data_IF_811053870183
#
_entry.id   IF_811053870183
#
_cell.length_a   1.000
_cell.length_b   1.000
_cell.length_c   1.000
_cell.angle_alpha   90.00
_cell.angle_beta   90.00
_cell.angle_gamma   90.00
#
_symmetry.space_group_name_H-M   'P 1'
#
loop_
_entity.id
_entity.type
_entity.pdbx_description
1 polymer ?
#
# COMPACT_ATOMS: atom_id res chain seq x y z
N UNK A 1 0.80 -19.94 10.83
CA UNK A 1 2.22 -19.91 9.87
C UNK A 1 2.83 -18.31 10.60
N UNK A 2 3.84 -18.18 11.18
CA UNK A 2 4.52 -17.07 12.04
C UNK A 2 4.65 -16.00 10.46
N UNK A 3 4.95 -14.55 10.80
CA UNK A 3 5.40 -13.39 9.61
C UNK A 3 6.88 -14.02 9.59
N UNK A 4 7.08 -14.01 8.58
CA UNK A 4 8.64 -13.98 8.06
C UNK A 4 9.38 -12.66 9.16
N UNK A 5 10.44 -13.18 9.27
CA UNK A 5 11.24 -11.92 10.39
C UNK A 5 10.85 -11.60 11.67
N UNK A 6 9.34 -12.27 12.02
CA UNK A 6 8.94 -12.30 13.65
C UNK A 6 8.81 -13.37 13.70
N UNK A 7 9.51 -13.40 14.61
CA UNK A 7 9.53 -14.73 15.59
C UNK A 7 9.61 -14.92 16.64
N UNK A 8 8.96 -15.98 17.68
CA UNK A 8 9.05 -16.12 19.31
C UNK A 8 10.36 -16.74 19.53
N UNK A 9 11.03 -16.37 20.28
CA UNK A 9 12.19 -16.65 20.79
C UNK A 9 12.34 -16.70 22.50
N UNK A 10 12.12 -17.83 23.09
CA UNK A 10 12.43 -17.81 24.02
C UNK A 10 10.74 -17.38 24.86
N UNK A 11 9.89 -18.03 24.34
CA UNK A 11 8.28 -16.92 24.33
C UNK A 11 8.10 -15.37 24.31
N UNK A 12 9.48 -15.09 23.80
CA UNK A 12 8.96 -13.34 23.63
C UNK A 12 8.87 -13.12 22.01
N UNK A 13 8.66 -12.01 21.14
CA UNK A 13 8.49 -11.79 19.82
C UNK A 13 9.44 -11.07 19.78
N UNK A 14 10.02 -11.29 18.81
CA UNK A 14 11.13 -10.99 18.03
C UNK A 14 11.13 -10.50 16.75
N UNK A 15 11.48 -9.17 16.16
CA UNK A 15 11.60 -8.76 14.52
C UNK A 15 12.93 -8.89 14.01
N UNK A 16 13.09 -10.06 13.32
CA UNK A 16 14.90 -10.32 13.12
C UNK A 16 15.00 -10.58 14.09
N UNK A 17 16.73 -10.03 14.61
CA UNK A 17 17.04 -10.28 15.90
C UNK A 17 16.70 -9.82 16.81
N UNK A 18 15.77 -8.47 17.02
CA UNK A 18 15.36 -7.67 17.79
C UNK A 18 14.48 -7.79 18.93
N UNK A 19 14.98 -8.22 20.08
CA UNK A 19 14.02 -8.21 21.10
C UNK A 19 12.83 -7.02 21.20
N UNK A 20 11.35 -7.26 20.63
CA UNK A 20 10.20 -6.18 20.61
C UNK A 20 9.40 -5.89 22.31
N UNK A 21 9.97 -6.88 22.97
CA UNK A 21 9.90 -6.50 24.72
C UNK A 21 10.54 -5.52 25.28
N UNK A 22 11.80 -5.43 25.02
CA UNK A 22 12.93 -4.25 25.57
C UNK A 22 12.96 -2.94 25.03
N UNK A 23 12.16 -3.47 23.53
CA UNK A 23 11.83 -2.51 22.98
C UNK A 23 10.48 -1.45 23.29
N UNK A 24 9.45 -2.29 23.64
CA UNK A 24 8.44 -1.78 24.24
C UNK A 24 8.37 -0.91 25.29
N UNK A 25 9.16 -1.83 26.50
CA UNK A 25 9.76 -1.02 27.69
C UNK A 25 10.68 0.07 27.29
N UNK A 26 11.54 0.61 26.38
CA UNK A 26 11.75 1.88 26.11
C UNK A 26 11.22 3.10 25.37
N UNK A 27 9.96 2.53 24.86
CA UNK A 27 9.31 3.35 23.87
C UNK A 27 8.05 3.91 24.61
N UNK A 28 7.22 4.62 24.28
CA UNK A 28 6.08 4.68 24.26
C UNK A 28 5.16 3.93 23.38
N UNK A 29 4.02 3.26 24.17
CA UNK A 29 3.06 2.93 22.69
C UNK A 29 1.96 3.56 22.57
N UNK A 30 1.30 3.17 21.73
CA UNK A 30 1.48 2.41 20.70
C UNK A 30 2.76 2.86 19.82
N UNK A 31 2.88 1.91 18.87
CA UNK A 31 4.38 2.46 17.79
C UNK A 31 4.44 1.42 16.98
N UNK A 32 4.61 1.85 15.59
CA UNK A 32 4.72 0.42 14.20
C UNK A 32 6.23 0.24 14.40
N UNK A 33 6.74 -0.94 13.91
CA UNK A 33 7.49 -1.84 14.08
C UNK A 33 7.93 -2.21 12.76
N UNK A 34 8.60 -2.15 11.69
CA UNK A 34 8.85 -2.78 10.43
C UNK A 34 10.28 -3.27 9.88
N UNK A 35 10.10 -4.81 9.64
CA UNK A 35 11.29 -5.55 9.39
C UNK A 35 12.03 -5.09 7.74
N UNK A 36 13.40 -4.21 7.90
CA UNK A 36 13.63 -4.35 6.92
C UNK A 36 14.10 -5.34 5.91
N UNK A 37 14.72 -6.40 6.31
CA UNK A 37 15.05 -7.71 5.53
C UNK A 37 13.63 -7.88 5.38
N UNK A 38 12.24 -8.12 5.82
CA UNK A 38 10.97 -8.60 4.91
C UNK A 38 10.67 -7.62 4.11
N UNK A 39 10.72 -6.69 3.95
CA UNK A 39 10.67 -5.68 2.75
C UNK A 39 11.40 -5.82 2.11
N UNK A 40 13.01 -6.20 1.99
CA UNK A 40 13.64 -6.53 0.88
C UNK A 40 13.75 -7.82 0.20
N UNK A 41 13.20 -8.46 1.00
CA UNK A 41 12.65 -10.09 0.52
C UNK A 41 11.48 -9.76 -0.48
N UNK A 42 10.64 -8.99 -0.18
CA UNK A 42 9.23 -8.75 -0.56
C UNK A 42 9.60 -7.87 -1.61
N UNK A 43 10.51 -7.09 -1.88
CA UNK A 43 11.02 -6.59 -3.29
C UNK A 43 11.55 -7.57 -4.52
N UNK A 44 12.50 -8.21 -3.68
CA UNK A 44 13.04 -9.44 -4.54
C UNK A 44 12.29 -10.27 -5.10
N UNK A 45 11.39 -10.72 -4.23
CA UNK A 45 10.27 -11.32 -5.29
C UNK A 45 9.41 -10.98 -6.86
N UNK A 46 9.04 -9.70 -6.45
CA UNK A 46 8.80 -8.91 -7.43
C UNK A 46 9.82 -9.09 -8.87
N UNK A 47 11.46 -8.64 -8.26
CA UNK A 47 11.99 -8.26 -9.59
C UNK A 47 12.20 -9.95 -10.23
N UNK A 48 11.96 -10.79 -9.22
CA UNK A 48 12.37 -12.69 -9.52
C UNK A 48 11.19 -12.90 -10.91
N UNK A 49 11.94 -13.09 -12.11
CA UNK A 49 10.87 -13.55 -13.61
C UNK A 49 10.81 -12.44 -14.43
N UNK A 50 10.99 -11.35 -14.06
CA UNK A 50 10.91 -9.81 -14.82
C UNK A 50 11.92 -9.64 -15.33
N UNK A 51 11.69 -9.21 -16.67
CA UNK A 51 13.14 -8.97 -17.65
C UNK A 51 13.68 -7.73 -17.11
N UNK A 52 14.64 -7.28 -17.80
CA UNK A 52 15.60 -5.60 -17.80
C UNK A 52 14.65 -4.66 -18.15
N UNK A 53 13.56 -4.52 -19.00
CA UNK A 53 12.76 -3.80 -19.58
C UNK A 53 11.52 -3.20 -18.51
N UNK A 54 11.58 -4.90 -17.93
CA UNK A 54 9.97 -4.72 -17.34
C UNK A 54 10.02 -3.85 -16.19
N UNK A 55 9.37 -3.31 -15.27
CA UNK A 55 8.74 -2.37 -14.21
C UNK A 55 8.26 -2.74 -12.61
N UNK A 56 8.94 -3.36 -11.52
CA UNK A 56 7.96 -3.45 -10.51
C UNK A 56 7.65 -1.62 -10.16
N UNK A 57 7.18 -1.20 -9.71
CA UNK A 57 6.55 0.20 -8.96
C UNK A 57 6.03 0.07 -7.96
N UNK A 58 6.53 0.38 -6.71
CA UNK A 58 6.09 0.28 -5.04
C UNK A 58 5.07 1.46 -5.24
N UNK A 59 3.64 1.20 -4.80
CA UNK A 59 2.72 1.71 -4.49
C UNK A 59 2.66 2.77 -3.25
N UNK A 60 3.13 4.11 -3.43
CA UNK A 60 3.53 4.76 -2.37
C UNK A 60 2.18 5.21 -1.10
N UNK A 61 1.37 5.42 -1.83
CA UNK A 61 0.34 5.16 -0.78
C UNK A 61 -0.41 4.25 0.38
N UNK A 62 0.81 3.06 0.07
CA UNK A 62 0.98 1.80 0.83
C UNK A 62 1.58 2.12 2.33
N UNK A 63 2.29 3.01 2.03
CA UNK A 63 3.78 3.33 3.34
C UNK A 63 4.60 4.32 2.67
N UNK A 64 4.30 5.59 2.93
CA UNK A 64 5.21 6.95 1.96
C UNK A 64 6.64 7.38 3.03
N UNK A 65 6.34 6.66 4.38
CA UNK A 65 8.22 6.75 5.09
C UNK A 65 8.90 6.81 4.29
N UNK A 66 10.11 8.10 3.80
CA UNK A 66 10.92 7.96 3.31
C UNK A 66 12.10 7.06 3.68
N UNK A 67 12.48 6.37 4.97
CA UNK A 67 13.36 5.14 4.91
C UNK A 67 12.77 4.07 4.44
N UNK A 68 11.61 3.65 4.57
CA UNK A 68 10.89 2.57 4.06
C UNK A 68 11.04 2.82 2.40
N UNK A 69 10.35 3.86 1.84
CA UNK A 69 10.72 4.66 0.56
C UNK A 69 12.41 4.64 -0.42
N UNK A 70 13.26 4.85 0.75
CA UNK A 70 14.89 4.85 0.30
C UNK A 70 15.24 2.82 0.17
N UNK A 71 14.70 2.18 1.26
CA UNK A 71 15.32 0.50 1.24
C UNK A 71 14.19 -0.24 0.22
N UNK A 72 13.30 0.22 -0.69
CA UNK A 72 12.60 -0.23 -2.20
C UNK A 72 13.29 0.32 -2.84
N UNK A 73 13.84 1.48 -3.07
CA UNK A 73 14.82 2.45 -4.00
C UNK A 73 16.03 1.41 -4.11
N UNK A 74 16.87 1.03 -3.11
CA UNK A 74 17.92 0.64 -3.06
C UNK A 74 17.91 -0.92 -3.27
N UNK A 75 16.77 -1.64 -3.38
CA UNK A 75 16.47 -3.14 -3.83
C UNK A 75 15.76 -2.92 -5.06
N UNK A 76 15.69 -1.64 -5.94
CA UNK A 76 15.72 -0.93 -7.51
C UNK A 76 14.73 -1.17 -7.55
N UNK A 77 13.52 -1.47 -7.32
CA UNK A 77 12.63 -0.82 -7.52
C UNK A 77 11.59 0.61 -7.61
N UNK A 78 10.82 0.28 -8.91
CA UNK A 78 10.46 2.45 -9.15
C UNK A 78 9.24 2.43 -7.85
N UNK A 79 8.51 3.59 -8.61
CA UNK A 79 7.31 3.96 -7.40
C UNK A 79 6.13 4.68 -8.50
N UNK A 80 4.89 4.05 -8.14
CA UNK A 80 3.51 4.28 -8.20
C UNK A 80 3.48 5.38 -6.76
N UNK A 81 3.20 6.72 -7.90
CA UNK A 81 2.64 8.03 -7.09
C UNK A 81 1.44 8.40 -7.21
N UNK A 82 0.54 8.81 -6.55
CA UNK A 82 -1.03 9.36 -6.91
C UNK A 82 -1.15 10.50 -6.13
N UNK A 83 -0.08 11.51 -5.57
CA UNK A 83 0.09 12.79 -5.94
C UNK A 83 1.33 13.27 -5.88
N UNK A 84 1.07 15.26 -5.87
CA UNK A 84 2.86 16.09 -6.50
C UNK A 84 3.12 15.11 -4.96
N UNK A 85 2.79 15.15 -3.36
CA UNK A 85 2.96 15.33 -2.25
C UNK A 85 3.80 13.42 -1.95
N UNK A 86 3.15 12.70 -2.77
CA UNK A 86 4.43 11.48 -2.97
C UNK A 86 5.33 11.89 -4.00
N UNK A 87 4.97 11.87 -4.95
CA UNK A 87 6.08 12.51 -5.86
C UNK A 87 7.24 13.25 -5.66
N UNK A 88 6.80 14.13 -4.88
CA UNK A 88 8.27 14.98 -4.05
C UNK A 88 8.90 14.09 -3.03
N UNK A 89 8.14 13.09 -2.56
CA UNK A 89 8.81 12.00 -1.62
C UNK A 89 9.80 11.22 -2.28
N UNK A 90 8.91 10.50 -3.17
CA UNK A 90 10.22 9.61 -4.11
C UNK A 90 11.58 10.71 -4.28
N UNK A 91 11.20 11.84 -4.83
CA UNK A 91 12.41 12.53 -5.78
C UNK A 91 13.11 12.68 -4.58
N UNK A 92 12.90 12.89 -2.97
CA UNK A 92 13.53 13.86 -2.50
C UNK A 92 14.39 12.47 -1.63
N UNK A 93 14.28 10.81 -2.01
CA UNK A 93 15.03 10.41 -1.08
C UNK A 93 15.82 9.68 -3.04
N UNK A 94 16.07 10.63 -3.55
CA UNK A 94 17.07 9.91 -5.28
C UNK A 94 16.21 9.05 -6.18
N UNK A 95 15.21 8.70 -5.95
CA UNK A 95 14.64 7.97 -6.95
C UNK A 95 15.02 7.82 -8.57
N UNK A 96 15.38 7.28 -9.64
CA UNK A 96 14.85 7.20 -10.69
C UNK A 96 13.66 7.60 -11.57
N UNK A 97 13.76 9.00 -11.44
CA UNK A 97 12.35 9.49 -12.63
C UNK A 97 11.94 8.51 -13.75
N UNK A 98 12.39 7.79 -14.60
CA UNK A 98 12.24 7.28 -15.19
C UNK A 98 11.97 5.45 -15.13
N UNK A 99 11.96 5.56 -13.86
CA UNK A 99 10.86 4.33 -12.60
C UNK A 99 9.70 4.47 -12.09
N UNK A 100 9.50 6.09 -12.66
CA UNK A 100 7.96 6.54 -11.95
C UNK A 100 6.83 6.87 -12.53
N UNK A 101 5.91 5.83 -11.95
CA UNK A 101 4.54 5.96 -12.84
C UNK A 101 3.45 7.21 -11.85
N UNK A 102 2.90 7.96 -12.55
CA UNK A 102 1.81 9.00 -11.57
C UNK A 102 0.30 8.80 -12.20
N UNK A 103 -0.17 7.78 -11.56
CA UNK A 103 -1.86 7.25 -11.15
C UNK A 103 -2.55 8.13 -10.25
N UNK A 104 -4.25 8.04 -10.50
CA UNK A 104 -5.23 8.53 -9.83
C UNK A 104 -5.77 9.86 -10.54
N UNK A 105 -7.09 10.06 -10.05
CA UNK A 105 -7.58 10.81 -10.94
C UNK A 105 -7.96 12.17 -11.00
N UNK A 106 -7.27 12.76 -9.74
CA UNK A 106 -7.34 14.32 -9.29
C UNK A 106 -6.10 14.96 -9.57
N UNK A 107 -5.21 14.93 -10.69
CA UNK A 107 -3.98 15.16 -10.81
C UNK A 107 -4.11 16.80 -11.10
N UNK A 108 -3.88 17.52 -10.31
CA UNK A 108 -3.70 19.30 -10.58
C UNK A 108 -2.72 19.33 -11.85
N UNK A 109 -3.06 20.78 -11.85
CA UNK A 109 -2.07 21.52 -12.89
C UNK A 109 -0.70 21.58 -12.96
N UNK A 110 -0.50 22.07 -11.56
CA UNK A 110 0.80 21.89 -10.75
C UNK A 110 1.29 20.77 -10.56
N UNK A 111 0.84 19.45 -10.21
CA UNK A 111 1.04 17.89 -10.49
C UNK A 111 1.75 17.15 -11.59
N UNK A 112 0.69 17.99 -12.30
CA UNK A 112 1.03 17.40 -13.77
C UNK A 112 2.66 18.14 -14.44
N UNK A 113 2.54 19.58 -14.04
CA UNK A 113 4.08 20.52 -14.53
C UNK A 113 5.16 19.60 -13.46
N UNK A 114 4.97 19.35 -12.39
CA UNK A 114 5.93 19.01 -11.21
C UNK A 114 6.82 17.17 -12.27
N UNK A 115 5.57 16.39 -12.78
CA UNK A 115 5.94 15.34 -13.53
C UNK A 115 6.53 15.57 -14.84
N UNK A 116 5.77 16.27 -15.36
CA UNK A 116 6.49 16.67 -16.60
C UNK A 116 8.49 17.67 -16.49
N UNK A 117 8.15 18.52 -15.63
CA UNK A 117 9.80 18.94 -15.42
C UNK A 117 11.04 17.75 -15.08
N UNK A 118 10.33 16.82 -14.52
CA UNK A 118 11.27 15.78 -13.78
C UNK A 118 11.19 14.19 -15.42
N UNK A 119 10.49 14.55 -16.17
CA UNK A 119 10.11 13.59 -17.08
C UNK A 119 10.43 11.99 -16.58
N UNK A 120 9.56 12.09 -15.59
CA UNK A 120 8.48 10.76 -14.94
C UNK A 120 8.50 9.66 -16.37
N UNK A 121 8.62 8.10 -15.65
CA UNK A 121 8.46 6.96 -16.36
C UNK A 121 6.85 7.68 -17.64
N UNK A 122 5.98 7.53 -16.50
CA UNK A 122 4.50 7.57 -17.56
C UNK A 122 3.45 8.28 -16.56
N UNK A 123 2.80 9.17 -17.00
CA UNK A 123 1.51 9.93 -16.52
C UNK A 123 0.40 8.98 -17.03
N UNK A 124 -0.47 7.95 -15.57
CA UNK A 124 -1.46 7.36 -16.33
C UNK A 124 -2.77 8.36 -15.95
N UNK A 125 -3.20 8.44 -17.65
CA UNK A 125 -4.25 9.38 -17.80
C UNK A 125 -5.59 9.04 -17.30
N UNK A 126 -6.57 9.43 -16.52
CA UNK A 126 -7.57 8.72 -16.56
C UNK A 126 -9.08 9.32 -16.91
N UNK A 127 -9.13 10.73 -17.36
CA UNK A 127 -9.47 11.21 -18.44
C UNK A 127 -9.29 12.65 -19.01
N UNK A 128 -9.97 12.80 -19.89
CA UNK A 128 -9.58 13.76 -21.25
C UNK A 128 -9.59 15.50 -20.61
N UNK A 129 -9.39 15.85 -19.16
CA UNK A 129 -9.57 16.78 -18.80
C UNK A 129 -7.87 16.73 -18.14
N UNK A 130 -7.96 15.96 -17.93
CA UNK A 130 -6.32 15.84 -17.51
C UNK A 130 -5.43 15.51 -19.58
N UNK A 131 -5.75 15.41 -20.03
CA UNK A 131 -4.99 15.93 -21.46
C UNK A 131 -5.08 17.50 -21.65
N UNK A 132 -6.30 17.88 -21.53
CA UNK A 132 -6.79 18.97 -21.74
C UNK A 132 -5.74 20.00 -20.96
N UNK A 133 -5.58 20.05 -19.32
CA UNK A 133 -4.19 20.53 -18.46
C UNK A 133 -2.50 20.69 -19.29
N UNK A 134 -2.46 19.22 -19.93
CA UNK A 134 -1.50 18.91 -20.75
C UNK A 134 -1.06 19.83 -21.77
N UNK A 135 -2.16 20.24 -22.38
CA UNK A 135 -2.01 21.20 -23.65
C UNK A 135 -1.88 22.13 -23.11
N UNK A 136 -2.87 22.94 -22.26
CA UNK A 136 -2.69 24.01 -21.31
C UNK A 136 -1.02 24.41 -20.99
N UNK A 137 -0.61 23.36 -20.49
CA UNK A 137 1.03 23.28 -20.32
C UNK A 137 1.87 23.52 -21.58
N UNK A 138 1.68 23.06 -22.32
CA UNK A 138 2.26 23.06 -23.58
C UNK A 138 3.47 21.91 -23.47
N UNK A 139 2.66 20.49 -23.03
CA UNK A 139 3.81 19.53 -22.23
C UNK A 139 3.26 18.84 -22.89
N UNK A 140 4.30 17.25 -23.77
CA UNK A 140 4.16 16.30 -24.86
C UNK A 140 4.65 15.37 -23.48
N UNK A 141 4.35 14.88 -21.91
CA UNK A 141 5.29 13.90 -21.60
C UNK A 141 4.69 12.35 -22.28
N UNK A 142 5.68 11.39 -21.77
CA UNK A 142 5.13 9.95 -21.44
C UNK A 142 3.82 9.75 -20.73
N UNK A 143 2.78 9.22 -21.71
CA UNK A 143 1.17 9.00 -21.08
C UNK A 143 0.90 7.43 -21.47
N UNK A 144 0.21 6.92 -20.33
CA UNK A 144 -0.68 5.50 -20.69
C UNK A 144 -2.43 5.97 -20.16
N UNK A 145 -2.72 5.78 -21.20
CA UNK A 145 -4.51 5.58 -20.62
C UNK A 145 -4.60 4.46 -19.83
N UNK A 146 -5.35 4.85 -18.25
CA UNK A 146 -5.70 3.73 -17.77
C UNK A 146 -7.15 3.56 -17.76
N UNK A 147 -7.19 2.16 -18.09
CA UNK A 147 -8.23 1.71 -18.34
C UNK A 147 -9.46 1.39 -17.55
N UNK A 148 -10.61 1.41 -17.65
CA UNK A 148 -11.62 0.62 -16.42
C UNK A 148 -11.90 -0.81 -17.51
N UNK A 149 -11.44 -1.76 -17.36
CA UNK A 149 -11.62 -3.22 -17.80
C UNK A 149 -12.71 -4.02 -17.67
N UNK A 150 -13.39 -3.06 -16.98
CA UNK A 150 -15.02 -3.79 -16.42
C UNK A 150 -14.25 -5.07 -15.86
N UNK A 151 -13.93 -5.49 -14.99
CA UNK A 151 -13.51 -6.67 -14.19
C UNK A 151 -14.16 -7.00 -12.89
N UNK A 152 -14.58 -7.24 -12.35
CA UNK A 152 -15.29 -7.77 -10.66
C UNK A 152 -14.07 -8.28 -10.01
N UNK A 153 -13.50 -7.58 -9.11
CA UNK A 153 -12.22 -8.40 -8.25
C UNK A 153 -12.50 -9.12 -7.44
N UNK A 154 -14.15 -8.98 -7.03
CA UNK A 154 -14.87 -9.85 -6.00
C UNK A 154 -13.86 -9.62 -4.92
N UNK A 155 -13.52 -8.49 -4.24
CA UNK A 155 -13.27 -7.69 -2.65
C UNK A 155 -13.80 -6.65 -2.24
N UNK A 156 -13.69 -6.33 -1.25
CA UNK A 156 -14.47 -5.38 -0.18
C UNK A 156 -14.89 -3.99 -1.64
N UNK A 157 -16.46 -3.53 -1.34
CA UNK A 157 -16.69 -2.58 -2.19
C UNK A 157 -16.08 -1.29 -2.80
N UNK A 158 -15.23 -0.71 -1.11
CA UNK A 158 -14.57 0.37 -0.96
C UNK A 158 -13.36 0.44 -1.74
N UNK A 159 -12.74 -1.21 -1.99
CA UNK A 159 -11.37 -1.25 -2.83
C UNK A 159 -11.14 -2.05 -3.72
N UNK A 160 -12.87 -2.11 -4.40
CA UNK A 160 -12.83 -2.78 -5.70
C UNK A 160 -12.61 -1.28 -6.82
N UNK A 161 -12.06 -1.11 -8.16
CA UNK A 161 -11.62 -0.01 -8.60
C UNK A 161 -12.36 -0.58 -10.28
N UNK A 162 -12.20 -2.06 -10.59
CA UNK A 162 -12.63 -2.08 -11.83
C UNK A 162 -14.04 -2.51 -12.66
N UNK A 163 -14.76 -1.96 -12.27
CA UNK A 163 -16.11 -1.85 -12.37
C UNK A 163 -16.45 -0.37 -13.43
N UNK A 164 -17.50 -0.79 -14.29
CA UNK A 164 -18.07 0.10 -15.04
C UNK A 164 -18.33 1.53 -14.61
N UNK A 165 -18.87 1.99 -12.94
CA UNK A 165 -18.95 2.84 -12.39
C UNK A 165 -18.24 3.15 -11.44
N UNK A 166 -17.20 2.97 -11.84
CA UNK A 166 -16.33 3.22 -10.78
C UNK A 166 -15.26 4.83 -10.95
N UNK A 167 -15.02 5.64 -10.12
CA UNK A 167 -14.66 7.04 -10.54
C UNK A 167 -12.79 6.68 -11.63
N UNK A 168 -12.23 5.54 -11.70
CA UNK A 168 -10.90 5.25 -12.40
C UNK A 168 -11.07 4.87 -13.33
N UNK A 169 -10.48 5.35 -14.11
CA UNK A 169 -10.07 4.93 -15.78
C UNK A 169 -11.37 5.47 -16.52
N UNK A 170 -10.77 5.43 -17.67
CA UNK A 170 -11.40 5.55 -19.35
C UNK A 170 -11.78 4.06 -19.59
N UNK A 171 -13.27 4.07 -20.54
CA UNK A 171 -13.27 2.61 -20.85
C UNK A 171 -12.72 2.82 -22.41
N UNK A 172 -12.70 1.66 -23.15
CA UNK A 172 -11.66 1.36 -24.25
C UNK A 172 -12.41 1.88 -25.40
N UNK A 173 -13.85 2.45 -25.41
CA UNK A 173 -13.91 3.39 -26.42
C UNK A 173 -14.04 4.81 -26.32
N UNK A 174 -13.60 5.16 -25.35
CA UNK A 174 -13.30 6.55 -24.87
C UNK A 174 -11.71 7.05 -25.25
N UNK A 175 -11.41 5.63 -24.66
CA UNK A 175 -9.39 5.77 -24.88
C UNK A 175 -9.28 5.98 -26.33
N UNK A 176 -9.93 4.91 -27.18
CA UNK A 176 -10.20 4.83 -29.14
C UNK A 176 -10.32 6.46 -29.65
N UNK A 177 -11.61 6.96 -28.66
CA UNK A 177 -11.70 8.10 -29.27
C UNK A 177 -11.04 9.28 -28.61
N UNK A 178 -10.05 9.39 -28.06
CA UNK A 178 -9.41 10.09 -27.18
C UNK A 178 -7.99 10.52 -28.14
N UNK A 179 -7.74 9.19 -28.11
CA UNK A 179 -6.28 8.50 -29.26
C UNK A 179 -6.53 9.21 -30.69
N UNK A 180 -7.89 9.12 -31.11
CA UNK A 180 -8.32 9.77 -32.56
C UNK A 180 -8.48 11.15 -32.87
N UNK A 181 -8.90 11.41 -31.72
CA UNK A 181 -8.89 12.91 -31.37
C UNK A 181 -7.80 13.71 -31.34
N UNK A 182 -6.72 13.43 -30.71
CA UNK A 182 -5.31 14.31 -30.23
C UNK A 182 -4.24 13.64 -31.23
N UNK A 183 -4.52 12.64 -31.92
CA UNK A 183 -3.29 11.77 -32.55
C UNK A 183 -2.13 11.88 -32.08
N UNK A 184 -1.26 11.27 -33.02
CA UNK A 184 0.18 11.09 -32.29
C UNK A 184 0.97 12.80 -32.07
N UNK A 185 0.51 13.65 -32.63
CA UNK A 185 0.96 14.87 -33.00
C UNK A 185 1.03 15.61 -31.70
N UNK A 186 0.27 15.29 -30.99
CA UNK A 186 -0.32 16.24 -29.73
C UNK A 186 -0.11 15.31 -28.67
N UNK A 187 -0.07 13.91 -27.97
CA UNK A 187 -0.16 13.20 -27.24
C UNK A 187 1.14 12.28 -27.87
N UNK A 188 2.10 12.17 -26.44
CA UNK A 188 3.13 11.10 -26.80
C UNK A 188 2.43 9.74 -25.79
N UNK A 189 1.27 8.90 -26.72
CA UNK A 189 0.49 8.26 -25.79
C UNK A 189 1.82 6.42 -25.92
N UNK A 190 1.89 6.06 -24.74
CA UNK A 190 3.26 5.08 -25.14
C UNK A 190 2.76 3.60 -23.93
N UNK A 191 1.64 4.09 -23.78
CA UNK A 191 1.45 2.25 -22.60
C UNK A 191 -0.43 2.60 -22.46
N UNK A 192 -0.91 1.30 -21.76
CA UNK A 192 -1.99 1.37 -21.16
C UNK A 192 -1.91 0.63 -19.95
N UNK A 193 -2.80 1.35 -19.15
CA UNK A 193 -2.97 0.85 -17.13
C UNK A 193 -3.85 0.04 -16.87
N UNK A 194 -4.21 -0.64 -16.34
CA UNK A 194 -5.28 -1.01 -15.12
C UNK A 194 -5.00 -1.17 -13.86
N UNK A 195 -5.95 -0.64 -12.96
CA UNK A 195 -5.61 -1.52 -11.57
C UNK A 195 -7.48 -1.52 -11.35
N UNK A 196 -7.92 -3.32 -10.97
CA UNK A 196 -8.50 -3.86 -11.16
C UNK A 196 -9.58 -3.60 -9.45
N UNK A 197 -8.37 -3.69 -8.43
CA UNK A 197 -8.74 -3.56 -6.96
C UNK A 197 -7.83 -4.02 -6.08
N UNK A 198 -7.81 -4.52 -5.12
CA UNK A 198 -7.04 -4.49 -4.10
C UNK A 198 -7.38 -6.00 -3.11
N UNK A 199 -6.46 -6.99 -2.94
CA UNK A 199 -7.06 -8.34 -1.97
C UNK A 199 -7.26 -8.83 -3.31
N UNK A 200 -6.83 -8.90 -4.68
CA UNK A 200 -7.42 -10.32 -5.41
C UNK A 200 -6.56 -11.34 -5.31
N UNK A 201 -7.17 -12.37 -4.68
CA UNK A 201 -6.66 -13.25 -4.34
C UNK A 201 -6.69 -14.63 -5.23
N UNK A 202 -7.80 -14.70 -6.47
CA UNK A 202 -7.72 -15.04 -7.69
C UNK A 202 -6.95 -14.12 -9.02
N UNK A 203 -5.50 -14.41 -8.97
CA UNK A 203 -4.64 -14.01 -10.19
C UNK A 203 -4.90 -13.80 -10.96
N UNK A 204 -6.15 -15.24 -11.54
CA UNK A 204 -6.47 -15.38 -13.39
C UNK A 204 -7.02 -13.70 -13.71
N UNK A 205 -7.39 -12.94 -13.17
CA UNK A 205 -8.14 -11.49 -13.13
C UNK A 205 -7.36 -10.52 -13.44
N UNK A 206 -5.96 -10.83 -12.94
CA UNK A 206 -5.04 -10.05 -13.91
C UNK A 206 -4.55 -9.89 -15.06
N UNK A 207 -4.35 -11.76 -15.21
CA UNK A 207 -4.29 -12.37 -16.99
C UNK A 207 -5.20 -11.58 -17.74
N UNK A 208 -6.72 -11.80 -17.37
CA UNK A 208 -7.76 -11.16 -18.21
C UNK A 208 -7.19 -9.63 -18.62
N UNK A 209 -7.38 -9.14 -17.12
CA UNK A 209 -6.84 -7.28 -17.47
C UNK A 209 -5.75 -7.18 -18.62
N UNK A 210 -4.48 -8.17 -18.57
CA UNK A 210 -3.70 -7.89 -19.46
C UNK A 210 -4.16 -8.13 -20.71
N UNK A 211 -4.83 -9.10 -20.92
CA UNK A 211 -5.21 -9.48 -22.30
C UNK A 211 -6.08 -8.64 -23.07
N UNK A 212 -7.12 -8.07 -22.31
CA UNK A 212 -7.84 -6.78 -22.88
C UNK A 212 -7.25 -5.44 -23.41
N UNK A 213 -5.99 -5.53 -22.42
CA UNK A 213 -4.94 -4.16 -22.41
C UNK A 213 -4.07 -4.54 -23.50
N UNK A 214 -3.59 -5.87 -23.60
CA UNK A 214 -3.00 -6.12 -24.65
C UNK A 214 -3.60 -5.78 -26.50
N UNK A 215 -4.93 -6.33 -26.21
CA UNK A 215 -6.09 -6.10 -27.41
C UNK A 215 -5.86 -4.49 -27.87
N UNK A 216 -6.50 -3.87 -26.64
CA UNK A 216 -6.42 -2.42 -27.33
C UNK A 216 -5.02 -1.56 -27.19
N UNK A 217 -4.11 -1.98 -27.04
CA UNK A 217 -2.75 -1.90 -27.53
C UNK A 217 -2.28 -2.02 -28.80
N UNK A 218 -2.74 -3.39 -29.21
CA UNK A 218 -3.06 -3.47 -30.69
C UNK A 218 -3.55 -2.43 -31.60
N UNK A 219 -4.76 -1.89 -30.87
CA UNK A 219 -5.49 -1.26 -31.67
C UNK A 219 -5.20 0.58 -31.54
N UNK A 220 -4.76 0.65 -30.53
CA UNK A 220 -3.79 2.18 -30.73
C UNK A 220 -2.67 2.03 -31.45
N UNK A 221 -1.75 0.82 -31.78
CA UNK A 221 -0.72 0.79 -32.90
C UNK A 221 -1.37 0.83 -34.05
N UNK A 222 -2.53 0.03 -34.42
CA UNK A 222 -2.54 0.54 -35.90
C UNK A 222 -3.48 1.91 -35.51
N UNK A 223 -3.78 2.92 -35.30
CA UNK A 223 -3.83 4.06 -34.93
C UNK A 223 -2.86 4.91 -35.43
N UNK A 224 -1.23 4.42 -35.22
CA UNK A 224 0.02 5.23 -35.30
C UNK A 224 0.55 5.14 -34.32
N UNK A 225 0.08 4.86 -33.09
CA UNK A 225 1.05 5.04 -31.40
C UNK A 225 2.12 3.94 -31.40
N UNK A 226 3.11 4.23 -30.84
CA UNK A 226 4.21 3.41 -30.52
C UNK A 226 3.97 3.39 -29.09
N UNK A 227 3.27 2.15 -28.60
CA UNK A 227 2.81 1.54 -27.28
C UNK A 227 4.24 0.81 -26.93
N UNK A 228 4.60 0.78 -25.67
CA UNK A 228 5.86 0.17 -25.42
C UNK A 228 5.86 -0.78 -24.02
N UNK A 229 5.01 -0.29 -23.63
CA UNK A 229 4.46 -1.29 -21.79
C UNK A 229 2.93 -1.37 -21.86
N UNK A 230 2.55 -2.60 -20.69
CA UNK A 230 1.52 -2.88 -20.40
C UNK A 230 1.64 -2.66 -18.96
N UNK A 231 0.46 -1.86 -18.30
CA UNK A 231 0.79 -1.46 -16.52
C UNK A 231 -0.49 -2.41 -16.16
N UNK A 232 -0.49 -3.67 -15.53
CA UNK A 232 -1.74 -4.29 -14.83
C UNK A 232 -1.84 -3.45 -13.22
N UNK A 233 -1.60 -2.79 -12.76
CA UNK A 233 -1.31 -2.35 -11.49
C UNK A 233 -1.15 -2.96 -10.33
N UNK A 234 -1.38 -3.26 -9.17
CA UNK A 234 -1.13 -4.15 -8.15
C UNK A 234 -2.29 -4.94 -8.09
N UNK A 235 -2.56 -4.83 -6.83
CA UNK A 235 -3.47 -5.72 -5.85
C UNK A 235 -3.79 -6.76 -5.77
N UNK A 236 -2.58 -7.47 -5.81
CA UNK A 236 -1.73 -8.82 -5.19
C UNK A 236 -2.23 -9.27 -3.38
N UNK A 237 -2.81 -10.03 -3.27
CA UNK A 237 -3.81 -10.05 -1.76
C UNK A 237 -2.49 -10.72 -0.99
N UNK A 238 -2.91 -10.27 0.23
CA UNK A 238 -2.19 -10.96 2.14
C UNK A 238 -3.27 -11.57 2.40
N UNK A 239 -2.90 -12.81 2.90
CA UNK A 239 -3.26 -13.08 4.31
C UNK A 239 -3.13 -12.42 5.07
N UNK A 240 -4.20 -11.82 6.39
CA UNK A 240 -3.94 -11.32 7.75
C UNK A 240 -4.07 -11.84 8.24
N UNK A 241 -4.69 -13.07 8.41
CA UNK A 241 -4.43 -14.15 9.51
C UNK A 241 -3.63 -14.93 9.49
N UNK A 242 -3.05 -14.88 8.51
CA UNK A 242 -1.54 -15.52 8.01
C UNK A 242 -1.70 -17.33 7.76
N UNK A 243 -2.43 -17.03 7.11
CA UNK A 243 -3.26 -19.46 7.11
C UNK A 243 -2.34 -19.23 5.56
N UNK A 244 -2.56 -18.52 4.93
CA UNK A 244 -2.54 -18.83 3.62
C UNK A 244 -0.58 -17.57 2.81
N UNK A 245 -0.51 -18.09 1.66
CA UNK A 245 0.48 -17.37 1.15
C UNK A 245 -0.12 -16.98 -0.42
N UNK A 246 0.19 -15.88 -0.97
CA UNK A 246 0.35 -15.54 -2.28
C UNK A 246 1.51 -15.07 -3.08
N UNK A 247 1.94 -15.67 -3.74
CA UNK A 247 2.98 -15.53 -4.37
C UNK A 247 3.03 -14.69 -4.91
N UNK A 248 4.21 -13.40 -5.51
CA UNK A 248 4.69 -12.70 -6.62
C UNK A 248 5.19 -13.06 -7.55
N UNK A 249 6.09 -14.43 -7.45
CA UNK A 249 6.94 -15.24 -8.31
C UNK A 249 5.33 -15.98 -9.50
N UNK A 250 4.25 -16.55 -8.55
CA UNK A 250 3.85 -17.14 -9.54
C UNK A 250 2.82 -16.41 -10.16
N UNK A 251 2.56 -14.88 -9.49
CA UNK A 251 1.95 -14.23 -10.39
C UNK A 251 2.41 -13.74 -11.71
N UNK A 252 4.01 -13.48 -11.76
CA UNK A 252 4.52 -13.06 -12.60
C UNK A 252 5.04 -13.90 -13.67
N UNK A 253 5.26 -15.37 -13.41
CA UNK A 253 4.86 -16.42 -14.20
C UNK A 253 3.81 -16.54 -15.09
N UNK A 254 2.84 -16.06 -14.62
CA UNK A 254 1.55 -16.33 -15.46
C UNK A 254 1.19 -15.17 -16.26
N UNK A 255 1.88 -14.12 -15.84
CA UNK A 255 1.63 -12.69 -16.43
C UNK A 255 2.67 -12.93 -17.91
N UNK A 256 4.01 -13.35 -17.70
CA UNK A 256 4.90 -13.45 -18.81
C UNK A 256 4.83 -15.08 -19.33
N UNK A 257 3.41 -15.34 -19.44
CA UNK A 257 3.45 -16.43 -20.37
C UNK A 257 2.20 -15.40 -21.63
N UNK A 258 1.92 -15.05 -20.89
CA UNK A 258 1.17 -13.73 -22.54
C UNK A 258 1.95 -12.38 -22.45
N UNK A 259 2.71 -12.13 -21.57
CA UNK A 259 3.80 -10.75 -21.78
C UNK A 259 4.57 -10.58 -23.12
N UNK A 260 4.47 -10.95 -24.22
CA UNK A 260 5.68 -11.39 -25.42
C UNK A 260 6.02 -10.24 -25.90
N UNK A 261 4.85 -9.39 -25.89
CA UNK A 261 5.18 -8.21 -27.08
C UNK A 261 5.21 -7.07 -26.17
N UNK A 262 5.15 -6.41 -25.15
CA UNK A 262 5.29 -4.98 -24.67
C UNK A 262 6.09 -5.26 -23.29
N UNK A 263 6.68 -4.51 -22.43
CA UNK A 263 7.28 -4.65 -21.79
C UNK A 263 5.60 -4.44 -20.06
N UNK A 264 6.10 -4.83 -19.03
CA UNK A 264 5.43 -5.58 -18.08
C UNK A 264 5.40 -4.54 -16.91
N UNK A 265 4.68 -3.21 -16.32
CA UNK A 265 4.49 -3.03 -15.53
C UNK A 265 3.42 -3.05 -14.52
N UNK A 266 4.03 -3.65 -12.90
CA UNK A 266 3.22 -3.80 -11.92
C UNK A 266 3.44 -2.81 -10.84
N UNK A 267 2.21 -2.49 -9.94
CA UNK A 267 2.38 -1.54 -9.12
C UNK A 267 1.84 -2.37 -7.17
N UNK A 268 2.78 -2.89 -7.17
CA UNK A 268 2.77 -3.67 -5.72
C UNK A 268 3.04 -2.51 -4.70
N UNK A 269 2.14 -2.33 -3.54
CA UNK A 269 2.09 -1.92 -2.15
C UNK A 269 1.60 -2.84 -1.37
N UNK A 270 0.66 -3.39 -0.91
CA UNK A 270 0.37 -3.79 0.35
C UNK A 270 1.15 -5.08 0.31
N UNK A 271 0.98 -5.98 -0.57
CA UNK A 271 2.16 -7.09 -0.61
C UNK A 271 3.75 -7.37 -0.26
N UNK A 272 4.27 -5.86 -0.60
CA UNK A 272 5.89 -5.41 -0.12
C UNK A 272 5.93 -5.05 1.18
N UNK A 273 4.40 -4.38 1.61
CA UNK A 273 5.10 -3.87 3.20
C UNK A 273 3.88 -4.11 4.27
N UNK A 274 2.87 -5.00 4.21
CA UNK A 274 1.77 -5.27 4.90
C UNK A 274 2.31 -5.95 5.97
N UNK A 275 2.91 -7.26 5.51
CA UNK A 275 3.37 -8.29 6.58
C UNK A 275 4.93 -7.89 6.72
N UNK A 276 5.78 -6.58 6.37
CA UNK A 276 6.51 -6.27 6.85
C UNK A 276 7.03 -5.32 8.45
N UNK A 277 5.21 -4.76 8.25
CA UNK A 277 4.91 -3.99 9.81
C UNK A 277 4.27 -4.83 10.70
N UNK A 278 4.31 -4.41 11.99
CA UNK A 278 3.24 -4.92 13.25
C UNK A 278 3.31 -3.30 13.90
N UNK A 279 2.10 -3.10 14.35
CA UNK A 279 1.95 -1.91 15.80
C UNK A 279 1.59 -2.84 16.87
N UNK A 280 2.49 -2.39 17.76
CA UNK A 280 2.56 -2.54 19.29
C UNK A 280 1.37 -1.91 20.15
N UNK A 281 0.55 -2.22 20.69
CA UNK A 281 -0.10 -1.94 21.73
C UNK A 281 0.04 -2.37 23.61
N UNK A 282 -0.54 -1.28 24.35
CA UNK A 282 -0.54 -1.77 25.47
C UNK A 282 -1.89 -1.87 25.81
N UNK A 283 -2.35 -3.13 26.75
CA UNK A 283 -3.62 -3.34 27.62
C UNK A 283 -3.57 -2.13 28.31
N UNK A 284 -4.91 -1.25 28.52
CA UNK A 284 -4.82 -0.32 29.67
C UNK A 284 -5.56 -1.02 30.56
N UNK A 285 -6.65 -2.16 30.67
CA UNK A 285 -7.81 -2.41 30.82
C UNK A 285 -8.62 -4.05 30.59
N UNK A 286 -9.36 -4.31 31.44
CA UNK A 286 -10.76 -5.25 31.14
C UNK A 286 -11.87 -4.55 31.72
N UNK A 287 -12.72 -4.57 30.96
CA UNK A 287 -14.44 -4.44 31.00
C UNK A 287 -15.25 -5.41 30.80
N UNK A 288 -16.26 -5.40 31.34
CA UNK A 288 -16.87 -6.72 31.59
C UNK A 288 -18.65 -6.08 31.30
N UNK A 289 -19.37 -6.04 30.13
CA UNK A 289 -20.81 -5.76 29.99
C UNK A 289 -21.26 -7.10 29.78
N UNK A 290 -22.35 -6.92 30.93
CA UNK A 290 -23.24 -8.78 30.08
C UNK A 290 -21.97 -9.55 30.63
N UNK A 291 -22.63 -10.69 28.90
CA UNK A 291 -21.82 -11.77 28.83
C UNK A 291 -20.46 -11.47 27.80
N UNK A 292 -20.50 -9.78 27.42
CA UNK A 292 -19.23 -9.51 27.04
C UNK A 292 -18.13 -8.64 27.43
N UNK A 293 -16.84 -9.46 27.10
CA UNK A 293 -15.81 -9.07 27.79
C UNK A 293 -14.73 -8.05 26.14
N UNK A 294 -14.34 -6.74 26.98
CA UNK A 294 -13.66 -5.81 25.93
C UNK A 294 -12.60 -6.23 26.81
N UNK A 295 -11.25 -6.00 25.81
CA UNK A 295 -10.03 -5.66 26.37
C UNK A 295 -9.40 -4.56 25.44
N UNK A 296 -9.35 -3.14 26.18
CA UNK A 296 -9.12 -2.00 25.97
C UNK A 296 -7.38 -1.79 25.75
N UNK A 297 -6.63 -1.36 24.68
CA UNK A 297 -5.86 -1.07 24.11
C UNK A 297 -5.91 0.28 24.36
N UNK A 298 -4.23 0.87 24.15
CA UNK A 298 -4.25 2.26 24.19
C UNK A 298 -4.19 2.90 22.29
N UNK A 299 -3.92 1.69 21.81
CA UNK A 299 -3.99 1.64 19.93
C UNK A 299 -5.71 2.02 19.53
N UNK A 300 -5.74 2.92 18.41
CA UNK A 300 -7.20 2.67 17.75
C UNK A 300 -7.39 3.04 16.56
N UNK A 301 -8.59 3.35 16.31
CA UNK A 301 -8.77 3.70 15.02
C UNK A 301 -8.01 4.78 14.15
N UNK A 302 -7.50 5.72 15.13
CA UNK A 302 -6.83 7.07 14.77
C UNK A 302 -5.13 6.42 14.24
N UNK A 303 -5.09 5.01 15.05
CA UNK A 303 -3.24 4.75 14.52
C UNK A 303 -3.80 3.82 13.34
N UNK A 304 -4.54 2.73 13.46
CA UNK A 304 -4.81 1.81 12.30
C UNK A 304 -6.64 1.86 12.20
N UNK A 305 -6.67 2.13 11.39
CA UNK A 305 -8.10 2.62 10.54
C UNK A 305 -8.63 1.51 9.79
N UNK A 306 -7.88 0.67 9.51
CA UNK A 306 -8.58 -0.39 8.29
C UNK A 306 -9.43 -1.28 9.40
N UNK A 307 -9.83 -1.87 10.32
CA UNK A 307 -10.69 -2.49 10.89
C UNK A 307 -11.66 -1.73 10.80
N UNK A 308 -12.16 -0.23 11.21
CA UNK A 308 -12.92 0.46 11.35
C UNK A 308 -13.89 0.49 9.91
N UNK A 309 -12.90 0.85 8.65
CA UNK A 309 -13.53 1.69 7.47
C UNK A 309 -13.91 -0.10 6.68
N UNK A 310 -12.82 -0.99 6.84
CA UNK A 310 -13.26 -2.47 5.68
C UNK A 310 -13.65 -3.42 6.35
N UNK A 311 -13.89 -3.23 7.58
CA UNK A 311 -14.46 -4.49 8.81
C UNK A 311 -12.55 -5.47 8.48
N UNK A 312 -11.77 -4.98 8.27
CA UNK A 312 -10.18 -6.34 8.19
C UNK A 312 -10.05 -6.44 9.67
N UNK A 313 -9.99 -7.60 9.16
CA UNK A 313 -9.80 -8.45 10.64
C UNK A 313 -8.22 -8.67 10.43
N UNK A 314 -7.18 -8.04 11.28
CA UNK A 314 -6.26 -8.43 11.52
C UNK A 314 -5.43 -9.76 13.01
N UNK A 315 -4.67 -10.54 12.63
CA UNK A 315 -4.21 -11.15 13.48
C UNK A 315 -3.92 -10.45 14.74
N UNK A 316 -4.06 -10.56 15.81
CA UNK A 316 -3.66 -10.35 17.09
C UNK A 316 -3.19 -11.33 18.23
N UNK A 317 -2.07 -10.83 18.75
CA UNK A 317 -1.54 -12.31 19.77
C UNK A 317 -0.49 -11.26 20.86
N UNK A 318 -0.31 -11.99 22.02
CA UNK A 318 0.20 -11.41 22.92
C UNK A 318 1.89 -11.06 22.26
N UNK A 319 2.53 -9.98 22.84
CA UNK A 319 3.87 -9.69 22.36
C UNK A 319 4.49 -10.72 23.14
N UNK A 320 4.28 -11.65 24.44
CA UNK A 320 4.86 -12.92 25.44
C UNK A 320 4.36 -13.58 25.43
N UNK A 321 4.53 -14.83 25.15
CA UNK A 321 4.05 -16.09 25.63
C UNK A 321 3.59 -16.03 26.75
N UNK A 322 2.55 -16.61 27.15
CA UNK A 322 1.64 -16.37 28.22
C UNK A 322 1.34 -17.65 28.99
N UNK A 323 1.58 -18.76 29.84
CA UNK A 323 0.87 -19.90 30.49
C UNK A 323 -0.48 -19.61 31.23
N UNK A 324 -0.68 -17.83 31.24
CA UNK A 324 -2.05 -18.05 32.07
C UNK A 324 -2.92 -18.60 30.80
N UNK A 325 -4.53 -18.74 31.10
CA UNK A 325 -5.88 -19.15 30.03
C UNK A 325 -5.69 -18.00 29.46
N UNK A 326 -5.74 -18.19 27.82
CA UNK A 326 -6.29 -17.00 26.65
C UNK A 326 -7.87 -17.57 27.57
N UNK A 327 -8.21 -16.07 27.14
CA UNK A 327 -9.77 -16.24 27.20
C UNK A 327 -10.62 -15.32 25.96
N UNK A 328 -11.93 -14.77 25.68
CA UNK A 328 -11.83 -14.66 24.31
C UNK A 328 -12.40 -12.91 24.66
N UNK A 329 -12.05 -12.05 23.98
CA UNK A 329 -12.36 -10.61 23.74
C UNK A 329 -12.50 -10.08 22.67
N UNK A 330 -13.44 -8.82 22.88
CA UNK A 330 -13.32 -7.71 21.67
C UNK A 330 -12.46 -6.29 21.93
N UNK A 331 -11.45 -6.52 21.14
CA UNK A 331 -10.37 -5.88 21.44
C UNK A 331 -10.74 -4.76 20.79
N UNK A 332 -10.73 -3.24 21.42
CA UNK A 332 -11.44 -2.13 21.58
C UNK A 332 -10.03 -0.56 21.84
N UNK A 333 -9.95 0.24 20.87
CA UNK A 333 -9.40 1.53 21.28
C UNK A 333 -9.97 2.39 22.15
N UNK A 334 -9.59 3.47 22.35
CA UNK A 334 -9.86 4.66 22.98
C UNK A 334 -10.25 5.74 22.67
N UNK A 335 -10.39 5.82 21.37
CA UNK A 335 -11.04 6.67 20.71
C UNK A 335 -13.28 6.79 21.35
N UNK A 336 -13.46 7.84 21.26
CA UNK A 336 -14.52 8.06 21.58
C UNK A 336 -15.61 7.94 20.58
N UNK A 337 -15.79 6.63 20.00
CA UNK A 337 -16.65 6.47 18.21
C UNK A 337 -16.64 4.63 18.89
N UNK A 338 -17.88 4.48 18.57
CA UNK A 338 -18.11 3.11 18.30
C UNK A 338 -17.76 2.25 17.14
N UNK A 339 -17.00 2.52 16.19
CA UNK A 339 -16.15 1.95 15.27
C UNK A 339 -15.17 1.56 15.91
N UNK A 340 -14.31 1.98 17.04
CA UNK A 340 -12.95 1.89 17.27
C UNK A 340 -12.92 0.44 18.22
N UNK A 341 -13.26 -0.47 16.99
CA UNK A 341 -12.36 -2.11 17.50
C UNK A 341 -11.57 -2.35 16.35
N UNK A 342 -10.87 -3.30 17.07
CA UNK A 342 -10.22 -4.50 16.08
C UNK A 342 -10.64 -5.76 16.05
N UNK A 343 -12.20 -5.84 16.25
CA UNK A 343 -13.22 -6.84 16.48
C UNK A 343 -13.32 -7.78 17.55
N UNK A 344 -14.04 -8.88 17.05
CA UNK A 344 -13.93 -9.58 18.42
C UNK A 344 -13.39 -10.96 18.57
N UNK A 345 -13.86 -12.04 19.11
CA UNK A 345 -13.52 -13.39 19.56
C UNK A 345 -11.73 -13.40 19.57
N UNK A 346 -11.56 -12.91 20.05
CA UNK A 346 -9.66 -12.76 19.92
C UNK A 346 -9.12 -13.08 20.70
N UNK A 347 -8.39 -14.57 20.85
CA UNK A 347 -8.21 -15.62 21.84
C UNK A 347 -6.88 -15.42 22.31
N UNK A 348 -6.84 -14.21 23.95
CA UNK A 348 -5.36 -13.95 24.42
C UNK A 348 -5.53 -14.07 25.74
N UNK A 349 -4.35 -14.35 26.23
CA UNK A 349 -4.35 -13.85 27.81
C UNK A 349 -3.79 -12.60 28.09
N UNK A 350 -4.79 -11.74 28.81
CA UNK A 350 -3.90 -9.88 29.02
C UNK A 350 -4.52 -9.83 30.67
N UNK A 351 -3.57 -8.98 31.27
CA UNK A 351 -3.45 -8.12 32.29
C UNK A 351 -3.63 -6.65 31.52
N UNK A 352 -3.57 -5.95 32.61
CA UNK A 352 -3.58 -4.24 32.23
C UNK A 352 -2.01 -4.51 32.37
N UNK A 353 -1.31 -3.63 31.57
CA UNK A 353 0.43 -3.53 31.28
C UNK A 353 0.63 -4.53 30.57
N UNK A 354 -0.07 -5.62 30.02
CA UNK A 354 0.73 -6.40 29.01
C UNK A 354 0.72 -5.83 27.46
N UNK A 355 1.21 -6.33 26.84
CA UNK A 355 1.56 -5.75 25.20
C UNK A 355 0.84 -6.98 24.54
N UNK A 356 0.25 -6.00 23.56
CA UNK A 356 -0.54 -6.80 22.24
C UNK A 356 0.63 -6.58 21.40
N UNK A 357 0.38 -7.37 20.11
CA UNK A 357 0.70 -7.23 18.47
C UNK A 357 -0.14 -7.50 17.36
N UNK A 358 -0.43 -6.60 16.83
CA UNK A 358 -1.28 -6.45 15.67
C UNK A 358 -0.39 -6.60 14.50
N UNK A 359 -0.08 -7.63 13.58
CA UNK A 359 0.31 -8.27 12.46
C UNK A 359 -0.71 -7.78 11.28
N UNK A 360 0.88 -7.99 10.33
CA UNK A 360 0.55 -7.18 8.80
C UNK A 360 -0.05 -5.64 9.28
N UNK A 361 0.46 -5.14 9.99
CA UNK A 361 -0.04 -3.68 9.99
C UNK A 361 0.81 -1.97 8.85
N UNK A 362 1.57 -3.18 8.23
CA UNK A 362 2.64 -2.27 7.68
C UNK A 362 2.69 -1.34 6.15
N UNK A 363 1.04 -1.78 5.82
CA UNK A 363 0.43 -1.14 4.57
C UNK A 363 -0.73 -0.25 5.01
N UNK A 364 -1.12 0.73 5.20
CA UNK A 364 -2.25 1.33 5.01
C UNK A 364 -2.82 1.49 6.41
N UNK A 365 -1.69 1.53 6.98
CA UNK A 365 -1.55 1.53 8.98
C UNK A 365 -1.11 3.10 9.40
N UNK A 366 -0.20 3.63 9.40
CA UNK A 366 0.83 5.23 9.52
C UNK A 366 0.23 6.06 8.62
N UNK A 367 -0.30 5.24 7.34
CA UNK A 367 -0.45 6.05 5.78
C UNK A 367 -1.57 6.66 6.00
N UNK A 368 -2.44 5.75 6.64
CA UNK A 368 -4.24 6.40 6.64
C UNK A 368 -4.05 6.86 8.69
N UNK A 369 -3.30 6.99 8.84
CA UNK A 369 -3.71 7.94 10.35
C UNK A 369 -3.91 8.85 10.78
N UNK A 370 -4.24 9.08 11.90
CA UNK A 370 -5.11 10.62 11.91
C UNK A 370 -4.99 11.45 13.25
N UNK A 371 -5.12 12.27 13.41
CA UNK A 371 -5.24 13.40 14.90
C UNK A 371 -6.61 13.03 15.66
N UNK A 372 -7.53 12.13 15.09
CA UNK A 372 -8.93 12.16 15.67
C UNK A 372 -9.10 11.95 17.60
N UNK A 373 -9.68 12.74 17.98
CA UNK A 373 -9.73 12.80 19.21
C UNK A 373 -8.64 13.59 19.74
N UNK A 374 -7.70 14.52 19.17
CA UNK A 374 -6.70 14.81 19.32
C UNK A 374 -5.54 14.05 19.74
N UNK A 375 -5.25 12.82 18.99
CA UNK A 375 -4.51 11.50 19.58
C UNK A 375 -3.02 12.21 18.42
N UNK A 376 -2.51 11.64 19.63
CA UNK A 376 -0.43 11.86 18.51
C UNK A 376 -0.57 10.76 17.76
N UNK A 377 0.26 11.13 16.55
CA UNK A 377 0.23 9.52 15.45
C UNK A 377 1.63 9.25 16.43
N UNK A 378 1.63 7.55 16.43
CA UNK A 378 2.91 6.84 16.83
C UNK A 378 4.35 7.27 16.13
N UNK A 379 4.98 6.26 16.99
CA UNK A 379 6.13 6.23 16.29
C UNK A 379 6.30 5.57 15.30
N UNK A 380 7.44 5.43 14.15
CA UNK A 380 7.76 4.24 13.27
C UNK A 380 8.99 3.85 13.68
N UNK A 381 9.17 2.64 14.13
CA UNK A 381 10.86 1.93 13.88
C UNK A 381 10.77 1.12 12.97
N UNK A 382 12.01 1.04 12.04
CA UNK A 382 12.74 0.18 11.40
C UNK A 382 13.73 -0.84 12.01
N UNK A 383 13.50 -1.91 12.24
CA UNK A 383 14.67 -3.01 12.52
C UNK A 383 15.31 -3.38 11.25
N UNK A 384 16.51 -3.58 11.38
CA UNK A 384 17.05 -4.06 10.45
C UNK A 384 18.53 -5.18 11.33
N UNK A 385 18.34 -6.21 11.18
CA UNK A 385 18.95 -7.58 11.97
C UNK A 385 18.75 -6.90 13.86
N UNK A 386 20.03 -6.95 14.74
CA UNK A 386 20.15 -6.08 15.38
C UNK A 386 19.86 -4.97 15.78
N UNK A 387 20.11 -3.92 14.69
CA UNK A 387 19.87 -2.52 14.78
C UNK A 387 18.32 -1.93 14.93
N UNK A 388 17.80 -1.27 15.12
CA UNK A 388 17.27 -0.33 15.08
C UNK A 388 16.85 1.13 15.12
N UNK A 389 15.97 1.61 13.94
CA UNK A 389 16.40 2.99 14.07
C UNK A 389 15.02 3.54 13.80
N UNK A 390 14.20 4.99 14.79
CA UNK A 390 13.11 5.62 15.46
C UNK A 390 13.25 6.56 13.37
N UNK A 391 12.32 6.00 12.71
CA UNK A 391 12.18 6.22 11.16
C UNK A 391 11.35 7.66 11.18
N UNK A 392 10.31 7.78 12.45
CA UNK A 392 9.36 8.54 12.42
C UNK A 392 9.87 8.96 13.85
N UNK A 393 9.59 10.03 14.16
CA UNK A 393 9.32 10.20 16.00
C UNK A 393 7.53 10.62 15.92
N UNK A 394 7.12 9.70 17.77
CA UNK A 394 6.13 9.79 17.89
C UNK A 394 5.70 11.69 17.68
N UNK A 395 4.22 12.07 17.28
CA UNK A 395 3.91 13.73 17.45
C UNK A 395 3.79 13.68 18.77
N UNK A 396 4.46 15.13 19.33
CA UNK A 396 4.05 15.59 20.48
C UNK A 396 2.33 16.87 20.12
N UNK A 397 2.45 17.16 21.17
CA UNK A 397 1.22 17.94 21.33
C UNK A 397 1.77 19.51 20.66
N UNK A 398 2.54 20.08 20.95
CA UNK A 398 3.16 20.90 20.47
C UNK A 398 3.23 20.56 19.03
N UNK A 399 3.42 19.69 18.25
CA UNK A 399 3.42 19.74 16.68
C UNK A 399 1.76 19.55 16.36
N UNK A 400 0.73 18.80 16.83
CA UNK A 400 -0.59 19.16 16.72
C UNK A 400 -0.92 20.61 16.24
N UNK A 401 -0.67 21.49 17.54
CA UNK A 401 -1.13 22.92 17.70
C UNK A 401 -0.25 24.16 17.01
N UNK A 402 0.75 23.70 16.45
CA UNK A 402 2.01 24.41 15.82
C UNK A 402 1.71 25.96 14.57
N UNK A 403 0.25 25.02 14.13
CA UNK A 403 -0.34 26.15 12.87
C UNK A 403 -1.78 27.36 13.47
N UNK A 404 -1.87 26.26 14.70
CA UNK A 404 -3.03 26.97 15.41
C UNK A 404 -2.69 28.42 15.54
N UNK A 405 -3.49 29.11 15.68
CA UNK A 405 -3.49 30.88 16.16
C UNK A 405 -4.67 31.03 17.32
N UNK A 406 -4.29 31.35 18.19
CA UNK A 406 -5.33 32.04 19.31
C UNK A 406 -5.72 33.63 19.09
#
# INVERSE_FOLDING_TARGET
MNLKNFNFNEGVLYSEDTNLLELSDSLETPFYVYSAETIRENCRSYKTGLSSSDLACYAVKANSNLSILSLIKDEGLGFDVVSGGELQRVLKIGADPKKIVFSGVGKSKEELKLACDHEIFSINVESEYELELLEQLNQTPRISFRINPDIAAESHPYIETGKADCKFGISEEDALTLAKKYGTEKINLVGVSAHIGSQITNTDLLVEAYEKLENLAGQLVSLGFEIDHIDVGGGLAIDYELEKNFSPDELIKKLKKFSSKYDLTLEPGRSIVAQAGVLITKVLGIKENGSQKFLIVDAGMNDLMRPSLYSARHKIDNLVESSQKKDLYSIVGPVCETADSFGSDFKVSANAGDYLVVYSAGAYGSSMGSNYNTRLKPAEILVDKKNHKVIRKAETFDDLIKEEEL
#
